data_IF_815493608582
#
_entry.id   IF_815493608582
#
_cell.length_a   1.000
_cell.length_b   1.000
_cell.length_c   1.000
_cell.angle_alpha   90.00
_cell.angle_beta   90.00
_cell.angle_gamma   90.00
#
_symmetry.space_group_name_H-M   'P 1'
#
loop_
_entity.id
_entity.type
_entity.pdbx_description
1 polymer ?
#
# COMPACT_ATOMS: atom_id res chain seq x y z
N UNK A 1 -24.98 -0.29 -26.46
CA UNK A 1 -25.02 0.22 -25.35
C UNK A 1 -23.96 -1.44 -24.83
N UNK A 2 -24.25 -2.37 -25.48
CA UNK A 2 -23.37 -3.78 -25.15
C UNK A 2 -21.78 -3.88 -25.56
N UNK A 3 -21.77 -3.02 -26.41
CA UNK A 3 -20.08 -2.27 -27.10
C UNK A 3 -19.61 -1.58 -26.31
N UNK A 4 -20.10 -0.60 -25.46
CA UNK A 4 -19.46 0.05 -24.54
C UNK A 4 -19.24 -0.53 -23.25
N UNK A 5 -20.04 -1.58 -22.79
CA UNK A 5 -19.97 -2.50 -21.79
C UNK A 5 -18.55 -3.38 -21.65
N UNK A 6 -18.61 -3.72 -23.09
CA UNK A 6 -17.55 -4.34 -23.23
C UNK A 6 -16.03 -3.62 -23.39
N UNK A 7 -16.04 -2.46 -24.24
CA UNK A 7 -14.82 -1.40 -24.34
C UNK A 7 -14.61 -0.90 -22.36
N UNK A 8 -15.61 -0.83 -21.57
CA UNK A 8 -15.52 -0.77 -20.64
C UNK A 8 -14.56 -1.63 -19.33
N UNK A 9 -15.07 -2.71 -19.87
CA UNK A 9 -14.53 -4.62 -18.98
C UNK A 9 -13.11 -4.28 -19.44
N UNK A 10 -12.86 -3.92 -20.96
CA UNK A 10 -11.12 -4.10 -21.64
C UNK A 10 -10.24 -2.98 -20.58
N UNK A 11 -11.52 -1.63 -20.35
CA UNK A 11 -10.61 -0.38 -19.86
C UNK A 11 -10.23 -0.47 -18.93
N UNK A 12 -11.28 -1.27 -17.55
CA UNK A 12 -11.30 -1.69 -16.10
C UNK A 12 -10.20 -2.89 -15.97
N UNK A 13 -9.98 -3.70 -16.82
CA UNK A 13 -9.25 -4.81 -16.43
C UNK A 13 -7.66 -4.32 -17.06
N UNK A 14 -7.26 -3.69 -18.46
CA UNK A 14 -5.81 -3.69 -18.65
C UNK A 14 -4.96 -1.97 -17.67
N UNK A 15 -6.37 -0.97 -17.25
CA UNK A 15 -5.79 0.60 -16.64
C UNK A 15 -5.62 0.29 -15.57
N UNK A 16 -6.40 -0.41 -14.62
CA UNK A 16 -6.82 -0.16 -13.66
C UNK A 16 -5.69 -0.94 -12.77
N UNK A 17 -5.11 -2.45 -13.67
CA UNK A 17 -3.62 -3.00 -12.45
C UNK A 17 -2.80 -2.46 -12.90
N UNK A 18 -2.69 -1.21 -13.53
CA UNK A 18 -1.55 -0.72 -14.32
C UNK A 18 -0.68 0.44 -13.10
N UNK A 19 -2.14 1.19 -12.64
CA UNK A 19 -1.61 2.36 -11.53
C UNK A 19 -1.65 2.18 -10.10
N UNK A 20 -2.44 0.73 -9.80
CA UNK A 20 -1.98 -0.18 -8.72
C UNK A 20 -0.79 -0.28 -8.40
N UNK A 21 -0.20 -0.60 -9.20
CA UNK A 21 1.12 -1.32 -9.07
C UNK A 21 2.24 -0.72 -8.71
N UNK A 22 2.25 0.48 -8.42
CA UNK A 22 2.92 1.45 -7.51
C UNK A 22 2.92 1.67 -6.31
N UNK A 23 1.64 1.39 -6.36
CA UNK A 23 1.17 2.01 -4.52
C UNK A 23 1.86 1.09 -3.92
N UNK A 24 2.75 0.66 -3.16
CA UNK A 24 3.39 -0.20 -1.90
C UNK A 24 4.37 -1.41 -2.48
N UNK A 25 5.95 -1.05 -2.70
CA UNK A 25 6.70 -1.89 -1.94
C UNK A 25 6.66 -2.27 -0.44
N UNK A 26 5.29 -1.80 0.31
CA UNK A 26 5.12 -2.45 1.53
C UNK A 26 5.45 -3.87 0.92
N UNK A 27 7.16 -3.87 1.53
CA UNK A 27 7.64 -5.47 1.93
C UNK A 27 6.68 -6.10 3.15
N UNK A 28 5.67 -6.67 2.59
CA UNK A 28 4.91 -7.69 3.00
C UNK A 28 5.89 -8.25 5.03
N UNK A 29 6.93 -8.49 4.75
CA UNK A 29 7.65 -8.61 5.54
C UNK A 29 7.65 -7.73 7.09
N UNK A 30 7.57 -6.16 6.15
CA UNK A 30 7.64 -5.23 7.21
C UNK A 30 6.39 -4.93 7.77
N UNK A 31 5.28 -5.77 6.97
CA UNK A 31 3.97 -4.85 7.67
C UNK A 31 4.05 -5.73 8.84
N UNK A 32 4.15 -7.51 8.81
CA UNK A 32 4.05 -8.32 9.38
C UNK A 32 5.21 -8.05 10.90
N UNK A 33 5.80 -7.88 10.64
CA UNK A 33 7.26 -7.35 11.66
C UNK A 33 6.48 -6.03 12.20
N UNK A 34 5.55 -5.15 11.56
CA UNK A 34 5.05 -3.95 12.71
C UNK A 34 3.99 -4.72 13.50
N UNK A 35 3.03 -5.59 13.04
CA UNK A 35 2.43 -6.53 13.56
C UNK A 35 2.77 -6.99 14.86
N UNK A 36 3.99 -8.07 14.62
CA UNK A 36 4.50 -8.64 15.37
C UNK A 36 4.84 -7.70 16.48
N UNK A 37 5.57 -6.91 15.91
CA UNK A 37 6.28 -5.76 17.26
C UNK A 37 5.12 -4.58 18.08
N UNK A 38 4.27 -4.57 17.20
CA UNK A 38 3.30 -3.46 18.29
C UNK A 38 2.39 -4.53 18.75
N UNK A 39 2.22 -6.02 18.39
CA UNK A 39 1.76 -7.16 19.31
C UNK A 39 2.29 -7.15 20.40
N UNK A 40 3.70 -7.37 20.45
CA UNK A 40 4.63 -7.59 21.46
C UNK A 40 4.50 -6.32 22.63
N UNK A 41 4.16 -5.32 22.16
CA UNK A 41 4.29 -3.70 22.91
C UNK A 41 3.19 -4.03 23.92
N UNK A 42 2.03 -4.50 22.85
CA UNK A 42 0.66 -3.81 23.33
C UNK A 42 -0.29 -4.98 23.55
N UNK A 43 0.05 -6.21 22.95
CA UNK A 43 -0.74 -7.25 22.64
C UNK A 43 -1.89 -7.27 21.48
N UNK A 44 -3.16 -7.60 21.58
CA UNK A 44 -3.68 -7.41 20.39
C UNK A 44 -4.44 -6.31 19.97
N UNK A 45 -4.31 -5.54 21.25
CA UNK A 45 -4.73 -3.37 20.99
C UNK A 45 -3.27 -3.17 19.54
N UNK A 46 -1.80 -3.27 19.96
CA UNK A 46 -1.03 -3.18 19.01
C UNK A 46 -1.14 -3.38 17.66
N UNK A 47 -1.61 -5.29 17.48
CA UNK A 47 -1.86 -5.88 16.20
C UNK A 47 -2.92 -4.99 15.85
N UNK A 48 -4.30 -4.18 16.29
CA UNK A 48 -5.35 -3.94 15.36
C UNK A 48 -4.57 -2.50 14.82
N UNK A 49 -3.87 -1.54 15.55
CA UNK A 49 -3.50 -0.33 15.39
C UNK A 49 -1.86 -0.55 14.47
N UNK A 50 -1.48 -1.39 14.10
CA UNK A 50 0.15 -1.37 13.81
C UNK A 50 -0.07 -1.32 12.01
N UNK A 51 -1.45 -1.84 11.39
CA UNK A 51 -1.40 -1.51 9.81
C UNK A 51 -1.04 0.06 9.79
N UNK A 52 -1.85 0.45 10.46
CA UNK A 52 -2.51 2.31 9.86
C UNK A 52 -0.80 3.05 10.63
N UNK A 53 -0.39 2.68 11.47
CA UNK A 53 0.92 2.97 12.05
C UNK A 53 2.06 2.70 11.07
N UNK A 54 2.14 1.45 10.30
CA UNK A 54 3.06 1.34 9.84
C UNK A 54 2.84 2.31 8.39
N UNK A 55 1.97 2.18 7.91
CA UNK A 55 1.70 2.74 6.40
C UNK A 55 1.68 4.20 6.57
N UNK A 56 1.65 4.70 7.93
CA UNK A 56 2.01 6.44 8.24
C UNK A 56 3.68 6.47 8.17
N UNK A 57 3.99 5.17 8.81
CA UNK A 57 5.64 5.60 9.33
C UNK A 57 6.01 5.37 7.94
N UNK A 58 5.49 4.67 6.78
CA UNK A 58 6.24 4.59 5.18
C UNK A 58 5.68 5.54 4.71
N UNK A 59 4.98 6.35 4.82
CA UNK A 59 4.94 7.30 4.11
C UNK A 59 5.53 8.60 4.36
N UNK A 60 5.69 9.16 5.64
CA UNK A 60 6.94 9.66 5.88
C UNK A 60 8.33 9.13 6.02
N UNK A 61 8.80 7.74 5.78
CA UNK A 61 9.78 7.54 5.50
C UNK A 61 10.18 7.74 3.75
N UNK A 62 9.20 7.69 3.21
CA UNK A 62 8.77 7.88 1.90
C UNK A 62 9.49 9.67 1.47
N UNK A 63 8.64 10.27 2.38
CA UNK A 63 8.65 11.74 1.92
C UNK A 63 10.39 12.58 2.94
N UNK A 64 10.49 12.19 3.61
CA UNK A 64 12.02 12.64 4.52
C UNK A 64 12.90 11.95 3.99
N UNK A 65 13.25 10.62 3.23
CA UNK A 65 14.31 9.69 3.24
C UNK A 65 14.08 9.80 1.34
N UNK A 66 13.20 10.06 0.64
CA UNK A 66 12.92 9.78 -0.97
C UNK A 66 12.38 11.30 -1.21
N UNK A 67 12.81 12.49 -0.54
CA UNK A 67 12.32 13.75 -1.65
C UNK A 67 12.48 13.39 -3.18
N UNK A 68 12.97 12.30 -3.67
CA UNK A 68 13.96 12.43 -5.21
C UNK A 68 13.37 11.19 -5.81
N UNK A 69 12.01 10.58 -6.16
CA UNK A 69 11.69 9.81 -7.07
C UNK A 69 10.15 9.64 -8.15
N UNK A 70 9.95 11.01 -7.29
CA UNK A 70 8.78 11.26 -8.47
C UNK A 70 9.28 12.37 -10.10
N UNK A 71 10.79 12.28 -10.14
CA UNK A 71 11.79 12.60 -11.29
C UNK A 71 11.94 11.49 -12.44
N UNK A 72 12.02 10.47 -12.46
CA UNK A 72 12.13 9.58 -14.11
C UNK A 72 10.51 8.80 -13.84
#
# INVERSE_FOLDING_TARGET
MAFFLVYQQIENWLIYPRVMRQAVRVSGLAAILSVLVGTAIAGVFGALVAVPVYAAAQIVVRQVWLPRQDAR
#
